data_IF_928348888613
#
_entry.id   IF_928348888613
#
_cell.length_a   1.000
_cell.length_b   1.000
_cell.length_c   1.000
_cell.angle_alpha   90.00
_cell.angle_beta   90.00
_cell.angle_gamma   90.00
#
_symmetry.space_group_name_H-M   'P 1'
#
loop_
_entity.id
_entity.type
_entity.pdbx_description
1 polymer ?
#
# COMPACT_ATOMS: atom_id res chain seq x y z
N UNK A 1 -14.85 10.04 -1.49
CA UNK A 1 -13.95 9.50 0.01
C UNK A 1 -13.26 10.33 0.53
N UNK A 2 -12.39 10.97 0.64
CA UNK A 2 -11.75 12.22 1.46
C UNK A 2 -12.00 13.60 1.49
N UNK A 3 -13.10 14.12 0.37
CA UNK A 3 -13.73 15.45 1.17
C UNK A 3 -13.85 16.14 2.43
N UNK A 4 -15.11 14.72 2.61
CA UNK A 4 -15.43 15.34 4.12
C UNK A 4 -13.89 14.99 5.32
N UNK A 5 -13.27 14.40 5.23
CA UNK A 5 -11.98 14.02 6.52
C UNK A 5 -10.89 15.36 5.93
N UNK A 6 -11.12 15.47 4.81
CA UNK A 6 -10.25 17.34 4.64
C UNK A 6 -10.68 18.19 5.04
N UNK A 7 -12.13 18.34 5.28
CA UNK A 7 -12.85 19.41 5.40
C UNK A 7 -13.21 19.66 7.29
N UNK A 8 -12.93 18.23 7.97
CA UNK A 8 -12.87 18.25 9.29
C UNK A 8 -11.63 18.34 9.66
N UNK A 9 -10.73 17.94 9.18
CA UNK A 9 -9.20 18.57 9.24
C UNK A 9 -8.95 19.74 9.60
N UNK A 10 -9.59 20.05 8.61
CA UNK A 10 -9.69 21.86 8.85
C UNK A 10 -10.28 22.43 9.27
N UNK A 11 -11.59 22.37 9.80
CA UNK A 11 -12.29 22.76 10.94
C UNK A 11 -11.69 22.69 12.27
N UNK A 12 -11.64 21.32 12.60
CA UNK A 12 -10.71 20.45 14.13
C UNK A 12 -9.46 21.15 14.34
N UNK A 13 -8.61 21.55 13.36
CA UNK A 13 -7.48 21.74 13.21
C UNK A 13 -7.41 23.17 13.59
N UNK A 14 -7.88 23.82 12.62
CA UNK A 14 -7.96 25.50 12.85
C UNK A 14 -8.29 25.97 14.18
N UNK A 15 -7.37 26.65 15.29
CA UNK A 15 -7.96 27.26 16.80
C UNK A 15 -8.61 28.59 16.40
N UNK A 16 -8.56 29.22 15.57
CA UNK A 16 -9.07 30.37 15.07
C UNK A 16 -9.30 30.46 13.88
N UNK A 17 -10.85 31.13 13.44
CA UNK A 17 -10.54 31.87 12.04
C UNK A 17 -9.41 32.65 11.23
N UNK A 18 -8.84 32.93 11.99
CA UNK A 18 -7.47 33.72 11.68
C UNK A 18 -6.02 33.46 11.61
N UNK A 19 -6.47 31.75 12.03
CA UNK A 19 -5.10 31.58 12.37
C UNK A 19 -5.56 29.51 11.67
N UNK A 20 -6.16 29.65 10.44
CA UNK A 20 -6.32 28.26 9.88
C UNK A 20 -5.13 27.82 9.57
N UNK A 21 -5.31 26.16 9.82
CA UNK A 21 -4.14 25.39 9.87
C UNK A 21 -4.62 24.88 8.03
N UNK A 22 -3.54 25.20 6.94
CA UNK A 22 -3.58 24.68 5.87
C UNK A 22 -3.62 22.95 5.28
N UNK A 23 -4.66 22.43 5.07
CA UNK A 23 -4.99 20.86 4.68
C UNK A 23 -4.98 20.79 3.48
N UNK A 24 -4.52 20.34 2.70
CA UNK A 24 -4.01 20.30 1.16
C UNK A 24 -4.23 18.93 1.18
N UNK A 25 -4.62 18.10 0.15
CA UNK A 25 -4.76 16.77 -0.42
C UNK A 25 -3.94 16.94 -1.94
N UNK A 26 -2.72 15.47 -1.64
CA UNK A 26 -2.25 14.92 -2.70
C UNK A 26 -3.10 13.95 -3.90
N UNK A 27 -3.73 14.49 -4.56
CA UNK A 27 -4.45 13.42 -5.82
C UNK A 27 -3.11 13.29 -6.98
N UNK A 28 -3.47 11.79 -6.77
CA UNK A 28 -2.41 11.43 -7.74
C UNK A 28 -3.21 10.23 -8.58
N UNK A 29 -2.94 9.88 -9.84
CA UNK A 29 -2.90 9.00 -10.67
C UNK A 29 -2.05 7.23 -10.02
N UNK A 30 -3.12 6.77 -9.25
CA UNK A 30 -2.80 5.79 -8.37
C UNK A 30 -2.49 4.48 -9.09
N UNK A 31 -2.62 4.54 -10.78
CA UNK A 31 -2.12 3.56 -11.37
C UNK A 31 -0.40 3.20 -11.98
N UNK A 32 -0.03 4.45 -11.60
CA UNK A 32 1.32 4.84 -11.62
C UNK A 32 2.51 3.87 -11.14
N UNK A 33 3.42 3.55 -11.35
CA UNK A 33 4.59 3.20 -10.60
C UNK A 33 4.96 4.55 -9.97
N UNK A 34 5.04 3.42 -8.17
CA UNK A 34 4.82 4.37 -6.90
C UNK A 34 6.71 5.47 -6.97
N UNK A 35 7.46 5.31 -8.09
CA UNK A 35 8.37 5.93 -7.72
C UNK A 35 8.17 7.28 -8.70
N UNK A 36 7.20 7.37 -9.73
CA UNK A 36 6.88 8.63 -10.50
C UNK A 36 5.92 9.45 -9.50
N UNK A 37 5.03 9.06 -8.88
CA UNK A 37 4.01 9.25 -8.02
C UNK A 37 4.55 10.09 -6.62
N UNK A 38 5.95 9.50 -6.42
CA UNK A 38 6.83 9.70 -4.97
C UNK A 38 7.71 10.83 -5.45
N UNK A 39 7.82 11.27 -6.94
CA UNK A 39 8.47 12.06 -7.12
C UNK A 39 7.90 13.34 -7.51
N UNK A 40 6.29 13.31 -7.73
CA UNK A 40 5.14 14.22 -7.87
C UNK A 40 4.69 15.03 -6.39
N UNK A 41 4.67 13.83 -5.51
CA UNK A 41 4.71 14.11 -3.86
C UNK A 41 5.73 15.17 -3.72
N UNK A 42 7.03 14.80 -3.84
CA UNK A 42 8.04 15.75 -3.47
C UNK A 42 7.71 17.53 -4.05
N UNK A 43 7.41 17.21 -5.75
CA UNK A 43 7.17 18.64 -5.94
C UNK A 43 5.68 19.42 -5.11
N UNK A 44 5.27 18.54 -4.81
CA UNK A 44 3.53 18.96 -4.21
C UNK A 44 4.32 19.93 -3.07
N UNK A 45 5.31 18.64 -1.85
CA UNK A 45 5.50 19.21 -0.98
C UNK A 45 6.05 20.59 -0.40
N UNK A 46 7.46 20.74 -1.91
CA UNK A 46 8.05 22.33 -1.54
C UNK A 46 6.45 22.92 -2.09
N UNK A 47 5.44 22.99 -3.49
CA UNK A 47 4.57 23.62 -3.53
C UNK A 47 3.58 23.77 -2.09
N UNK A 48 3.44 23.14 -1.37
CA UNK A 48 2.69 23.40 -0.52
C UNK A 48 3.60 24.12 0.70
N UNK A 49 5.00 23.85 1.11
CA UNK A 49 5.42 24.43 1.70
C UNK A 49 5.48 26.30 1.10
N UNK A 50 5.79 26.53 0.01
CA UNK A 50 5.55 27.96 -0.55
C UNK A 50 4.51 28.79 -0.49
N UNK A 51 3.29 27.84 -0.69
CA UNK A 51 2.17 28.28 -0.24
C UNK A 51 2.35 28.64 1.01
N UNK A 52 2.67 27.84 1.88
CA UNK A 52 2.74 28.06 3.29
C UNK A 52 2.88 29.53 4.35
N UNK A 53 4.21 29.93 3.37
CA UNK A 53 4.75 30.75 3.93
C UNK A 53 4.16 32.06 3.20
N UNK A 54 3.27 32.09 2.84
CA UNK A 54 2.55 33.57 2.28
C UNK A 54 1.48 33.77 3.02
N UNK A 55 1.10 32.70 4.02
CA UNK A 55 -0.39 32.65 4.90
C UNK A 55 0.22 33.61 5.98
N UNK A 56 -0.45 34.98 6.36
CA UNK A 56 -0.03 35.53 6.70
C UNK A 56 0.65 35.21 8.45
N UNK A 57 -0.38 34.61 9.74
CA UNK A 57 0.40 34.24 10.77
C UNK A 57 1.10 33.54 10.34
N UNK A 58 1.60 32.41 9.70
CA UNK A 58 2.53 31.52 9.65
C UNK A 58 3.96 32.85 8.64
N UNK A 59 3.91 33.33 8.05
CA UNK A 59 4.53 34.43 7.96
C UNK A 59 4.98 34.86 9.32
N UNK A 60 4.35 35.79 9.92
CA UNK A 60 4.56 36.16 11.04
C UNK A 60 5.05 35.44 12.34
N UNK A 61 4.67 34.15 12.32
CA UNK A 61 5.36 33.50 13.27
C UNK A 61 6.46 32.83 12.71
N UNK A 62 7.05 33.57 11.02
CA UNK A 62 8.81 33.08 11.04
C UNK A 62 8.56 31.49 10.07
N UNK A 63 7.70 30.87 9.67
CA UNK A 63 7.59 29.57 9.10
C UNK A 63 8.63 29.44 8.12
N UNK A 64 9.24 30.71 7.35
CA UNK A 64 10.17 30.36 6.25
C UNK A 64 11.07 29.93 6.94
N UNK A 65 11.88 30.00 8.23
CA UNK A 65 12.90 29.79 8.82
C UNK A 65 13.46 28.57 9.15
N UNK A 66 12.00 27.74 8.82
CA UNK A 66 12.36 26.13 9.05
C UNK A 66 11.43 25.53 9.02
N UNK A 67 10.77 25.60 7.50
CA UNK A 67 9.53 24.88 6.59
C UNK A 67 9.38 23.39 7.22
N UNK A 68 8.73 22.85 7.60
CA UNK A 68 7.99 21.41 7.82
C UNK A 68 6.90 21.65 7.73
N UNK A 69 6.02 20.19 6.96
CA UNK A 69 4.72 19.73 6.73
C UNK A 69 4.62 18.58 7.89
N UNK A 70 3.56 18.18 8.35
CA UNK A 70 2.95 16.95 8.96
C UNK A 70 2.33 16.08 7.53
N UNK A 71 2.69 15.05 7.62
CA UNK A 71 2.04 13.97 6.34
C UNK A 71 1.02 12.90 6.68
N UNK A 72 0.24 12.81 6.26
CA UNK A 72 -1.23 11.56 6.40
C UNK A 72 -1.27 10.89 5.20
N UNK A 73 -0.78 9.52 5.39
CA UNK A 73 -0.97 8.50 4.12
C UNK A 73 -2.04 7.64 4.68
N UNK A 74 -3.26 7.10 3.78
CA UNK A 74 -4.05 6.27 3.82
C UNK A 74 -3.85 5.00 2.50
N UNK A 75 -4.04 4.10 2.95
CA UNK A 75 -3.37 2.75 2.49
C UNK A 75 -2.11 2.62 1.52
N UNK A 76 -2.05 2.98 0.66
CA UNK A 76 -0.69 3.15 -0.56
C UNK A 76 0.06 4.71 -0.47
N UNK A 77 -0.84 5.85 -0.11
CA UNK A 77 -0.65 6.80 0.34
C UNK A 77 0.94 7.06 1.80
N UNK A 78 0.68 6.14 2.36
CA UNK A 78 1.82 5.94 3.29
C UNK A 78 3.06 5.00 2.60
N UNK A 79 3.15 4.10 1.98
CA UNK A 79 4.38 3.40 1.08
C UNK A 79 5.15 4.88 -0.03
N UNK A 80 3.95 5.56 -0.69
CA UNK A 80 4.18 6.95 -1.16
C UNK A 80 5.11 8.11 0.10
N UNK A 81 4.85 8.13 1.19
CA UNK A 81 5.16 8.78 2.07
C UNK A 81 6.41 8.30 2.63
N UNK A 82 6.50 7.00 3.12
CA UNK A 82 7.58 6.50 3.87
C UNK A 82 8.93 6.23 2.23
N UNK A 83 8.60 6.42 1.40
CA UNK A 83 9.75 6.04 -0.21
C UNK A 83 9.74 7.40 -0.28
N UNK A 84 9.13 8.70 -0.16
CA UNK A 84 9.69 10.22 -0.22
C UNK A 84 10.12 10.53 0.68
N UNK A 85 10.17 9.90 2.20
CA UNK A 85 10.66 10.21 3.11
C UNK A 85 12.44 9.32 3.15
N UNK A 86 12.30 8.26 2.89
CA UNK A 86 13.48 7.28 2.34
C UNK A 86 14.53 7.86 1.07
N UNK A 87 13.78 8.63 0.22
CA UNK A 87 14.68 9.36 -1.02
C UNK A 87 15.44 10.40 -0.81
N UNK A 88 14.50 11.34 0.34
CA UNK A 88 15.13 12.47 0.49
C UNK A 88 16.15 12.88 2.09
N UNK A 89 15.84 11.33 3.06
CA UNK A 89 16.55 11.58 3.98
C UNK A 89 16.51 12.35 4.96
N UNK A 90 17.34 12.87 5.95
CA UNK A 90 17.35 14.48 6.41
C UNK A 90 17.53 15.71 5.93
N UNK A 91 17.15 15.55 4.60
CA UNK A 91 16.44 16.63 4.01
C UNK A 91 14.69 17.03 3.61
N UNK A 92 14.28 15.57 4.15
CA UNK A 92 12.70 15.90 4.28
C UNK A 92 12.09 17.26 5.08
N UNK A 93 11.34 17.89 4.47
CA UNK A 93 11.40 19.34 5.52
C UNK A 93 9.73 18.22 6.31
N UNK A 94 9.84 17.17 6.82
CA UNK A 94 8.87 16.79 7.41
C UNK A 94 8.79 16.83 8.91
N UNK A 95 7.58 17.38 9.67
CA UNK A 95 7.50 17.24 10.95
C UNK A 95 7.17 16.10 11.74
N UNK A 96 5.97 15.27 11.20
CA UNK A 96 5.27 14.21 11.97
C UNK A 96 4.77 14.02 10.72
N UNK A 97 4.63 12.49 10.78
CA UNK A 97 3.51 11.52 9.97
C UNK A 97 2.80 10.21 10.25
N UNK A 98 2.13 10.67 10.01
CA UNK A 98 0.73 9.85 10.15
C UNK A 98 0.27 8.46 8.78
N UNK A 99 0.36 6.97 9.45
CA UNK A 99 -0.14 6.57 8.49
C UNK A 99 -1.22 5.43 9.11
N UNK A 100 -2.32 5.44 8.11
CA UNK A 100 -3.90 4.55 8.22
C UNK A 100 -3.91 3.45 7.05
N UNK A 101 -3.83 1.95 8.07
CA UNK A 101 -3.91 0.93 7.21
C UNK A 101 -2.92 0.68 5.77
N UNK A 102 -1.93 1.12 5.86
CA UNK A 102 -1.02 1.26 5.28
C UNK A 102 -0.15 -0.29 4.56
N UNK A 103 -0.44 -1.19 3.75
CA UNK A 103 0.61 -2.19 3.22
C UNK A 103 1.69 -2.15 3.17
N UNK A 104 2.46 -2.06 3.79
CA UNK A 104 4.04 -1.85 4.09
C UNK A 104 4.10 -3.49 3.65
N UNK A 105 3.84 -4.48 3.94
CA UNK A 105 4.18 -6.12 3.46
C UNK A 105 3.30 -6.70 2.18
N UNK A 106 2.25 -5.68 1.26
CA UNK A 106 1.32 -5.83 0.75
C UNK A 106 -0.14 -6.56 1.31
N UNK A 107 -0.81 -6.86 0.23
CA UNK A 107 -2.10 -7.67 0.85
C UNK A 107 -2.01 -8.61 -0.64
N UNK A 108 -2.81 -9.79 0.06
CA UNK A 108 -3.80 -10.84 -0.88
C UNK A 108 -4.31 -10.36 -1.77
N UNK A 109 -5.34 -9.34 -1.08
CA UNK A 109 -5.96 -8.69 -2.60
C UNK A 109 -5.76 -8.60 -3.61
N UNK A 110 -4.55 -7.79 -3.37
CA UNK A 110 -3.83 -7.40 -4.92
C UNK A 110 -3.82 -8.77 -5.99
N UNK A 111 -3.35 -9.55 -4.78
CA UNK A 111 -3.08 -11.22 -6.12
C UNK A 111 -3.95 -11.54 -6.21
N UNK A 112 -5.40 -11.57 -5.54
CA UNK A 112 -6.81 -11.83 -6.38
C UNK A 112 -7.54 -10.80 -7.34
N UNK A 113 -6.81 -9.29 -7.18
CA UNK A 113 -7.50 -8.31 -8.11
C UNK A 113 -6.46 -8.97 -9.53
N UNK A 114 -5.35 -9.15 -9.40
CA UNK A 114 -5.01 -9.05 -10.71
C UNK A 114 -5.17 -10.69 -11.18
N UNK A 115 -5.27 -11.88 -10.43
CA UNK A 115 -5.59 -13.20 -10.76
C UNK A 115 -7.32 -13.25 -11.48
N UNK A 116 -8.35 -12.85 -11.13
CA UNK A 116 -9.97 -12.34 -11.19
C UNK A 116 -10.39 -11.31 -11.10
N UNK A 117 -9.78 -10.54 -11.48
CA UNK A 117 -10.86 -8.75 -11.67
C UNK A 117 -11.75 -8.40 -10.77
N UNK A 118 -11.90 -9.79 -9.42
CA UNK A 118 -12.84 -9.44 -8.57
C UNK A 118 -11.78 -9.28 -7.17
N UNK A 119 -11.42 -8.26 -6.22
CA UNK A 119 -11.18 -7.84 -5.27
C UNK A 119 -12.05 -6.96 -4.57
N UNK A 120 -12.52 -7.06 -2.70
CA UNK A 120 -12.89 -6.04 -2.49
C UNK A 120 -11.94 -4.63 -2.27
N UNK A 121 -11.49 -4.20 -3.68
CA UNK A 121 -11.43 -3.06 -4.06
C UNK A 121 -12.21 -2.34 -4.56
N UNK A 122 -13.11 -1.48 -4.60
CA UNK A 122 -14.46 -1.13 -5.46
C UNK A 122 -14.86 -2.52 -5.90
N UNK A 123 -16.82 -2.36 -5.06
CA UNK A 123 -17.56 -2.86 -5.52
C UNK A 123 -18.20 -3.00 -7.02
N UNK A 124 -17.99 -4.16 -7.77
CA UNK A 124 -19.23 -4.77 -8.70
C UNK A 124 -18.38 -6.31 -8.95
N UNK A 125 -19.39 -6.90 -9.90
CA UNK A 125 -19.26 -8.09 -10.09
C UNK A 125 -18.05 -8.18 -11.32
N UNK A 126 -17.15 -9.19 -11.69
CA UNK A 126 -15.98 -9.40 -12.27
C UNK A 126 -16.70 -9.20 -13.95
N UNK A 127 -15.93 -7.92 -14.30
CA UNK A 127 -15.93 -7.91 -15.93
C UNK A 127 -14.56 -7.94 -16.29
N UNK A 128 -14.61 -9.18 -17.50
CA UNK A 128 -13.39 -9.25 -18.15
C UNK A 128 -11.91 -8.11 -18.23
N UNK A 129 -12.74 -6.39 -18.64
CA UNK A 129 -12.21 -5.18 -18.41
C UNK A 129 -11.49 -5.03 -17.29
N UNK A 130 -11.72 -5.44 -15.77
CA UNK A 130 -11.14 -4.93 -14.80
C UNK A 130 -10.15 -6.19 -14.44
N UNK A 131 -10.33 -7.31 -15.04
CA UNK A 131 -8.84 -8.21 -14.84
C UNK A 131 -7.58 -7.32 -15.79
N UNK A 132 -8.29 -7.29 -17.20
CA UNK A 132 -7.00 -6.33 -17.68
C UNK A 132 -6.40 -5.17 -16.97
N UNK A 133 -7.36 -4.70 -17.28
CA UNK A 133 -7.23 -3.28 -16.35
C UNK A 133 -6.34 -3.40 -15.16
N UNK A 134 -6.68 -4.13 -13.78
CA UNK A 134 -5.43 -4.56 -12.95
C UNK A 134 -4.38 -5.38 -13.97
N UNK A 135 -4.31 -6.01 -14.49
CA UNK A 135 -2.63 -6.68 -14.83
C UNK A 135 -1.73 -5.54 -15.70
N UNK A 136 -2.54 -4.50 -15.96
CA UNK A 136 -1.41 -3.48 -16.60
C UNK A 136 -1.23 -2.40 -15.77
N UNK A 137 -2.24 -2.26 -14.52
CA UNK A 137 -1.73 -1.16 -13.11
C UNK A 137 -0.47 -1.70 -12.58
N UNK A 138 0.52 -0.72 -12.89
CA UNK A 138 2.01 -1.11 -12.60
C UNK A 138 1.50 -1.08 -10.50
N UNK A 139 1.14 -0.24 -9.91
CA UNK A 139 0.88 0.03 -8.32
C UNK A 139 0.31 -1.44 -7.83
N UNK A 140 -0.74 -1.65 -8.62
CA UNK A 140 -0.98 -3.34 -7.94
C UNK A 140 -0.18 -4.17 -7.66
N UNK A 141 0.81 -4.27 -8.40
CA UNK A 141 2.40 -5.50 -8.53
C UNK A 141 2.80 -4.98 -6.89
N UNK A 142 3.06 -3.69 -6.85
CA UNK A 142 3.76 -3.13 -5.85
C UNK A 142 3.05 -3.32 -4.25
N UNK A 143 2.15 -4.07 -4.25
CA UNK A 143 0.35 -4.14 -3.18
C UNK A 143 1.19 -5.39 -3.05
N UNK A 144 1.83 -6.44 -4.07
CA UNK A 144 1.93 -7.88 -3.69
C UNK A 144 2.33 -7.99 -2.49
N UNK A 145 1.59 -9.45 -1.52
CA UNK A 145 2.50 -9.44 -0.32
C UNK A 145 3.72 -10.24 -0.45
N UNK A 146 4.50 -9.73 1.02
CA UNK A 146 5.29 -10.45 1.29
C UNK A 146 5.89 -10.39 2.50
N UNK A 147 4.62 -11.62 2.71
CA UNK A 147 4.65 -11.75 4.73
C UNK A 147 5.32 -13.48 4.74
N UNK A 148 5.82 -13.19 6.01
CA UNK A 148 6.77 -14.62 6.41
C UNK A 148 5.44 -15.79 6.77
N UNK A 149 5.84 -16.80 6.54
CA UNK A 149 5.07 -18.21 6.21
C UNK A 149 3.95 -17.83 6.05
N UNK A 150 3.58 -16.64 5.10
CA UNK A 150 2.21 -16.19 4.62
C UNK A 150 1.41 -17.54 3.68
N UNK A 151 2.75 -17.80 2.28
CA UNK A 151 2.80 -18.05 1.54
C UNK A 151 3.12 -19.48 1.49
N UNK A 152 1.94 -20.39 1.13
CA UNK A 152 1.78 -22.13 0.93
C UNK A 152 2.14 -22.40 -0.30
N UNK A 153 3.03 -23.07 -0.90
CA UNK A 153 2.89 -23.83 -2.18
C UNK A 153 3.33 -25.31 -2.07
N UNK A 154 2.28 -25.82 -2.80
CA UNK A 154 2.69 -27.53 -2.45
C UNK A 154 3.41 -28.35 -3.36
N UNK A 155 4.02 -27.70 -4.58
CA UNK A 155 4.90 -28.18 -5.20
C UNK A 155 6.78 -27.66 -4.84
N UNK A 156 7.49 -28.17 -4.28
CA UNK A 156 8.66 -27.78 -3.58
C UNK A 156 9.55 -27.07 -5.13
N UNK A 157 9.08 -27.52 -6.41
CA UNK A 157 9.90 -26.87 -7.18
C UNK A 157 9.51 -25.39 -7.65
N UNK A 158 8.42 -25.43 -7.41
CA UNK A 158 8.02 -23.80 -7.62
C UNK A 158 8.74 -22.35 -6.51
N UNK A 159 8.77 -21.77 -7.04
CA UNK A 159 9.21 -20.35 -6.12
C UNK A 159 8.31 -20.28 -5.17
N UNK A 160 9.29 -19.75 -3.58
CA UNK A 160 8.70 -18.93 -2.70
C UNK A 160 8.00 -17.58 -2.38
N UNK A 161 8.32 -17.05 -3.80
CA UNK A 161 7.80 -15.36 -3.95
C UNK A 161 6.57 -15.24 -5.05
N UNK A 162 5.98 -14.78 -4.38
CA UNK A 162 5.05 -13.73 -5.31
C UNK A 162 5.41 -12.83 -6.55
N UNK A 163 6.70 -12.56 -6.57
CA UNK A 163 7.43 -12.04 -7.41
C UNK A 163 8.04 -12.85 -8.17
N UNK A 164 7.92 -13.83 -8.59
CA UNK A 164 8.78 -15.05 -9.15
C UNK A 164 7.41 -15.06 -10.29
N UNK A 165 7.98 -14.93 -11.42
CA UNK A 165 6.53 -15.05 -12.67
C UNK A 165 6.30 -16.14 -12.58
N UNK A 166 7.13 -17.47 -12.35
CA UNK A 166 6.64 -19.04 -12.28
C UNK A 166 5.54 -19.39 -11.32
N UNK A 167 5.21 -18.74 -10.45
CA UNK A 167 4.46 -18.75 -9.84
C UNK A 167 3.08 -18.06 -10.21
N UNK A 168 2.89 -17.54 -11.14
CA UNK A 168 1.23 -17.06 -11.44
C UNK A 168 0.79 -17.83 -13.06
N UNK A 169 -0.60 -17.96 -12.78
CA UNK A 169 -1.45 -18.67 -13.55
C UNK A 169 -0.65 -18.38 -14.98
N UNK A 170 -1.02 -19.30 -15.71
CA UNK A 170 -1.03 -18.58 -17.11
C UNK A 170 -1.82 -18.16 -17.71
N UNK A 171 -2.94 -17.60 -17.28
CA UNK A 171 -4.32 -16.84 -18.22
C UNK A 171 -3.78 -15.80 -17.68
N UNK A 172 -2.80 -15.12 -16.57
CA UNK A 172 -2.45 -13.99 -16.20
C UNK A 172 -1.60 -13.48 -17.20
N UNK A 173 -0.50 -14.18 -17.73
CA UNK A 173 0.61 -14.13 -18.94
C UNK A 173 -0.09 -13.65 -20.02
N UNK A 174 -0.90 -14.73 -20.51
CA UNK A 174 -1.73 -14.96 -21.23
C UNK A 174 -2.78 -13.80 -21.88
N UNK A 175 -3.18 -13.08 -21.07
CA UNK A 175 -4.03 -11.42 -21.22
C UNK A 175 -3.20 -10.41 -20.99
N UNK A 176 -1.91 -10.47 -20.20
CA UNK A 176 -1.22 -9.01 -20.84
C UNK A 176 -0.55 -9.49 -22.21
N UNK A 177 -0.71 -10.45 -22.70
CA UNK A 177 -0.16 -10.92 -24.43
C UNK A 177 -1.30 -10.70 -25.14
N UNK A 178 -2.63 -11.03 -24.65
CA UNK A 178 -3.63 -10.46 -25.13
C UNK A 178 -3.78 -8.82 -26.26
N UNK A 179 -3.63 -8.13 -24.83
CA UNK A 179 -3.11 -6.77 -24.75
C UNK A 179 -2.30 -5.96 -25.82
N UNK A 180 -1.08 -6.78 -25.40
CA UNK A 180 0.18 -6.20 -25.98
C UNK A 180 0.17 -6.45 -27.36
N UNK A 181 -0.49 -7.36 -28.09
CA UNK A 181 -0.98 -7.87 -29.30
C UNK A 181 -1.84 -6.92 -29.78
N UNK A 182 -3.09 -6.25 -28.99
CA UNK A 182 -4.24 -5.86 -29.59
C UNK A 182 -3.38 -4.30 -29.32
N UNK A 183 -2.74 -3.91 -29.26
CA UNK A 183 -1.72 -2.13 -29.08
C UNK A 183 -0.43 -1.90 -29.68
N UNK A 184 0.42 -3.25 -30.27
CA UNK A 184 1.48 -3.11 -30.86
C UNK A 184 1.63 -3.58 -31.68
N UNK A 185 2.25 -3.16 -32.95
CA UNK A 185 2.70 -3.78 -34.58
C UNK A 185 3.77 -4.94 -34.01
N UNK A 186 3.14 -5.89 -35.49
CA UNK A 186 3.62 -7.44 -35.18
C UNK A 186 5.31 -7.39 -35.33
N UNK A 187 5.87 -8.12 -34.24
CA UNK A 187 6.99 -9.02 -34.05
C UNK A 187 7.32 -9.40 -32.75
N UNK A 188 7.50 -10.05 -32.34
CA UNK A 188 7.89 -11.04 -31.11
C UNK A 188 7.16 -10.57 -29.94
N UNK A 189 5.81 -11.35 -30.09
CA UNK A 189 4.66 -10.38 -29.05
C UNK A 189 4.68 -11.26 -27.70
N UNK A 190 5.12 -12.90 -27.31
CA UNK A 190 5.01 -13.81 -26.38
C UNK A 190 6.33 -13.46 -25.85
N UNK A 191 7.13 -13.14 -25.93
CA UNK A 191 8.62 -13.01 -25.25
C UNK A 191 8.47 -11.68 -24.22
N UNK A 192 7.49 -10.42 -25.12
CA UNK A 192 7.26 -9.19 -24.82
C UNK A 192 6.63 -9.25 -23.79
N UNK A 193 5.45 -9.77 -23.66
CA UNK A 193 4.30 -9.86 -22.38
C UNK A 193 4.68 -10.73 -21.47
N UNK A 194 5.44 -11.58 -21.63
CA UNK A 194 6.44 -12.18 -20.34
C UNK A 194 7.30 -11.44 -19.76
N UNK A 195 8.22 -10.45 -20.72
CA UNK A 195 9.22 -9.28 -20.30
C UNK A 195 8.65 -8.48 -19.84
N UNK A 196 7.36 -7.93 -19.81
CA UNK A 196 6.81 -6.70 -19.71
C UNK A 196 6.18 -7.30 -18.36
N UNK A 197 5.30 -8.56 -18.31
CA UNK A 197 4.83 -9.12 -16.61
C UNK A 197 6.14 -9.36 -15.61
N UNK A 198 7.27 -9.77 -16.08
CA UNK A 198 7.73 -9.82 -15.06
C UNK A 198 9.25 -8.27 -14.80
N UNK A 199 9.06 -7.92 -15.72
CA UNK A 199 9.11 -6.02 -15.44
C UNK A 199 8.08 -5.21 -14.31
N UNK A 200 7.24 -5.83 -14.57
CA UNK A 200 6.18 -5.33 -13.15
C UNK A 200 6.77 -5.68 -11.93
N UNK A 201 6.64 -7.33 -11.93
CA UNK A 201 7.31 -7.86 -10.60
C UNK A 201 8.60 -7.82 -10.05
N UNK A 202 9.82 -7.79 -10.93
CA UNK A 202 10.60 -7.10 -10.78
C UNK A 202 11.15 -5.16 -10.13
N UNK A 203 9.91 -4.78 -10.52
CA UNK A 203 10.21 -2.70 -10.08
C UNK A 203 9.31 -3.09 -8.71
N UNK A 204 8.29 -3.71 -8.62
CA UNK A 204 7.52 -4.22 -7.07
C UNK A 204 8.45 -4.52 -6.34
N UNK A 205 9.27 -5.60 -6.30
CA UNK A 205 10.18 -6.69 -5.97
C UNK A 205 11.21 -5.48 -5.29
N UNK A 206 11.95 -4.39 -6.37
CA UNK A 206 12.80 -3.94 -6.12
C UNK A 206 12.24 -2.47 -4.81
N UNK A 207 11.61 -2.53 -5.35
CA UNK A 207 10.27 -1.10 -4.31
C UNK A 207 9.97 -1.81 -3.13
N UNK A 208 9.53 -2.99 -3.04
CA UNK A 208 9.48 -3.95 -1.90
C UNK A 208 10.87 -4.26 -0.50
N UNK A 209 11.68 -4.25 -1.32
CA UNK A 209 13.07 -4.38 -0.65
C UNK A 209 13.71 -3.12 -0.59
N UNK A 210 13.25 -1.91 -1.38
CA UNK A 210 13.92 -0.58 -0.37
C UNK A 210 12.97 -0.32 0.58
N UNK A 211 11.82 -0.28 0.74
CA UNK A 211 10.68 -0.08 1.66
C UNK A 211 10.97 -1.03 2.91
N UNK A 212 11.31 -1.99 2.32
CA UNK A 212 11.72 -2.84 4.23
C UNK A 212 13.28 -2.65 4.32
N UNK A 213 13.89 -2.09 3.73
CA UNK A 213 14.93 -1.69 4.07
C UNK A 213 15.49 0.04 4.96
N UNK A 214 14.29 0.13 4.67
CA UNK A 214 13.96 1.97 5.01
C UNK A 214 14.19 2.13 6.79
N UNK A 215 15.03 2.89 7.08
CA UNK A 215 15.52 3.26 8.49
C UNK A 215 15.51 4.72 8.94
N UNK A 216 14.59 5.32 9.99
CA UNK A 216 14.38 5.96 10.36
C UNK A 216 15.61 6.94 10.94
N UNK A 217 16.73 6.32 11.06
CA UNK A 217 17.94 7.04 11.35
C UNK A 217 18.37 7.58 10.51
N UNK A 218 18.36 7.21 9.11
CA UNK A 218 18.86 7.78 8.12
C UNK A 218 17.82 9.37 8.09
N UNK A 219 17.10 9.56 8.86
CA UNK A 219 15.78 10.68 8.48
C UNK A 219 16.33 11.76 9.88
N UNK A 220 15.27 12.71 9.63
CA UNK A 220 15.54 13.50 11.10
C UNK A 220 14.22 13.10 11.97
N UNK A 221 13.62 12.08 12.00
CA UNK A 221 12.19 11.76 12.63
C UNK A 221 12.53 10.39 13.21
N UNK A 222 12.33 10.33 14.63
CA UNK A 222 11.88 9.75 15.60
C UNK A 222 10.90 8.52 15.24
N UNK A 223 10.58 7.40 16.09
CA UNK A 223 9.43 6.80 16.41
C UNK A 223 8.33 7.16 16.88
N UNK A 224 8.75 8.54 18.06
CA UNK A 224 7.17 9.11 18.51
C UNK A 224 6.81 10.52 17.04
N UNK A 225 7.55 10.46 16.16
CA UNK A 225 7.33 11.51 14.85
C UNK A 225 6.08 10.77 14.46
N UNK A 226 6.00 9.22 14.41
CA UNK A 226 5.43 8.61 12.56
C UNK A 226 4.25 7.70 14.27
N UNK A 227 3.07 8.00 13.72
CA UNK A 227 2.01 7.19 13.98
C UNK A 227 1.40 6.37 13.11
N UNK A 228 1.40 5.04 13.95
CA UNK A 228 0.75 3.97 12.66
C UNK A 228 -0.31 3.58 13.31
N UNK A 229 -1.70 3.61 12.73
CA UNK A 229 -3.11 3.50 13.07
C UNK A 229 -2.99 1.82 11.56
N UNK A 230 -3.63 1.04 12.27
CA UNK A 230 -4.25 -0.39 11.49
C UNK A 230 -5.25 -0.78 12.19
N UNK A 231 -6.02 -1.64 11.38
CA UNK A 231 -7.28 -1.96 11.23
C UNK A 231 -7.38 -3.39 12.02
N UNK A 232 -7.64 -3.70 12.69
CA UNK A 232 -7.96 -5.13 13.21
C UNK A 232 -9.42 -5.68 13.61
N UNK A 233 -9.27 -6.68 14.03
CA UNK A 233 -11.26 -7.17 14.69
C UNK A 233 -11.71 -7.42 13.06
N UNK A 234 -11.37 -7.69 12.17
CA UNK A 234 -11.92 -8.13 10.37
C UNK A 234 -11.66 -9.26 9.87
N UNK A 235 -12.59 -9.78 9.60
CA UNK A 235 -12.18 -11.34 8.07
C UNK A 235 -11.48 -10.47 7.06
N UNK A 236 -9.96 -10.99 7.22
CA UNK A 236 -9.24 -10.42 6.34
C UNK A 236 -7.79 -11.88 6.01
N UNK A 237 -7.74 -12.05 5.05
CA UNK A 237 -7.21 -13.04 4.28
C UNK A 237 -5.58 -13.44 4.45
N UNK A 238 -5.12 -13.39 5.37
CA UNK A 238 -3.91 -13.72 6.06
C UNK A 238 -2.88 -14.54 5.56
N UNK A 239 -3.49 -15.58 4.55
CA UNK A 239 -2.50 -16.66 4.16
C UNK A 239 -2.99 -17.07 2.89
N UNK A 240 -2.01 -17.45 1.92
CA UNK A 240 -2.18 -17.72 0.70
C UNK A 240 -1.76 -19.24 0.22
N UNK A 241 -2.42 -20.14 -0.20
CA UNK A 241 -2.05 -21.33 -0.81
C UNK A 241 -2.16 -21.44 -2.44
N UNK A 242 -1.40 -21.59 -3.18
CA UNK A 242 -0.92 -22.53 -4.37
C UNK A 242 -0.52 -24.00 -4.57
N UNK A 243 -2.05 -23.75 -5.34
CA UNK A 243 -1.75 -25.84 -5.56
C UNK A 243 -1.45 -25.81 -7.23
N UNK A 244 -0.47 -27.42 -7.16
CA UNK A 244 0.12 -27.55 -8.59
C UNK A 244 -0.74 -27.80 -9.13
N UNK A 245 -1.59 -28.29 -10.43
CA UNK A 245 -2.38 -28.80 -11.68
C UNK A 245 -1.23 -28.62 -12.53
N UNK A 246 -2.28 -29.86 -14.00
CA UNK A 246 -2.11 -30.01 -14.93
C UNK A 246 -1.15 -29.08 -15.86
N UNK A 247 -2.27 -27.53 -15.23
CA UNK A 247 -2.03 -26.42 -15.72
C UNK A 247 -0.96 -25.50 -15.58
N UNK A 248 -0.08 -25.77 -14.14
CA UNK A 248 0.56 -24.85 -13.79
C UNK A 248 0.06 -24.76 -12.31
N UNK A 249 0.88 -23.27 -11.87
CA UNK A 249 0.05 -23.29 -10.51
C UNK A 249 -1.43 -22.20 -10.43
N UNK A 250 -2.10 -22.42 -9.09
CA UNK A 250 -3.26 -21.76 -9.43
C UNK A 250 -3.64 -21.47 -7.98
N UNK A 251 -3.93 -20.31 -7.38
CA UNK A 251 -4.57 -19.63 -6.15
C UNK A 251 -5.54 -20.37 -6.11
N UNK A 252 -5.12 -20.53 -4.29
CA UNK A 252 -6.34 -21.13 -3.59
C UNK A 252 -7.36 -20.02 -3.11
N UNK A 253 -8.31 -19.74 -3.43
CA UNK A 253 -8.99 -18.21 -3.46
C UNK A 253 -10.13 -18.47 -1.97
N UNK A 254 -10.17 -19.78 -1.20
CA UNK A 254 -11.09 -19.85 -0.35
C UNK A 254 -11.07 -19.09 0.57
N UNK A 255 -12.06 -18.79 1.13
CA UNK A 255 -12.30 -18.17 2.57
C UNK A 255 -11.80 -19.19 3.77
N UNK A 256 -11.55 -19.96 3.80
CA UNK A 256 -10.83 -20.78 4.82
C UNK A 256 -9.11 -20.38 5.43
N UNK A 257 -8.70 -19.40 4.45
CA UNK A 257 -7.37 -18.12 4.78
C UNK A 257 -7.58 -16.64 5.15
N UNK A 258 -9.00 -16.54 5.13
CA UNK A 258 -9.59 -15.57 5.59
C UNK A 258 -9.94 -15.82 7.79
N UNK A 259 -9.02 -15.37 8.13
CA UNK A 259 -9.22 -15.09 9.85
C UNK A 259 -9.24 -13.80 10.17
N UNK A 260 -9.96 -14.01 11.35
CA UNK A 260 -9.82 -13.06 12.30
C UNK A 260 -9.86 -14.01 13.67
N UNK A 261 -8.78 -14.00 13.89
CA UNK A 261 -8.65 -14.45 15.66
C UNK A 261 -8.12 -13.50 16.53
N UNK A 262 -8.75 -12.11 16.50
CA UNK A 262 -8.31 -11.17 17.34
C UNK A 262 -8.91 -11.22 18.40
N UNK A 263 -8.44 -11.56 19.84
CA UNK A 263 -8.54 -11.11 20.93
C UNK A 263 -9.72 -12.54 21.38
N UNK A 264 -9.59 -13.45 20.50
CA UNK A 264 -10.61 -14.78 20.47
C UNK A 264 -9.92 -15.66 22.16
N UNK A 265 -10.92 -15.64 22.89
CA UNK A 265 -10.93 -16.15 24.17
C UNK A 265 -9.57 -17.92 23.92
N UNK A 266 -10.59 -19.01 22.70
CA UNK A 266 -9.83 -20.16 22.64
C UNK A 266 -8.84 -20.00 21.81
N UNK A 267 -8.24 -18.73 21.62
CA UNK A 267 -6.94 -18.91 20.63
C UNK A 267 -5.69 -18.59 21.42
N UNK A 268 -4.59 -18.93 21.45
CA UNK A 268 -3.29 -18.43 22.31
C UNK A 268 -3.01 -16.56 21.25
N UNK A 269 -2.65 -15.85 21.87
CA UNK A 269 -2.27 -14.57 21.75
C UNK A 269 -1.37 -14.56 20.78
N UNK A 270 -0.67 -15.12 20.25
CA UNK A 270 0.19 -15.22 19.43
C UNK A 270 -0.31 -15.06 18.03
N UNK A 271 -1.77 -15.58 18.12
CA UNK A 271 -2.52 -15.97 16.74
C UNK A 271 -3.34 -14.81 16.43
N UNK A 272 -3.84 -14.19 17.89
CA UNK A 272 -4.48 -12.41 17.27
C UNK A 272 -3.93 -11.77 16.45
N UNK A 273 -3.28 -11.92 16.45
CA UNK A 273 -2.08 -10.96 14.79
C UNK A 273 -3.09 -12.13 13.30
N UNK A 274 -3.30 -13.05 13.95
CA UNK A 274 -4.33 -13.48 12.54
C UNK A 274 -5.35 -12.40 12.20
N UNK A 275 -5.69 -11.55 11.85
CA UNK A 275 -6.43 -10.55 11.34
C UNK A 275 -5.82 -9.52 10.33
N UNK A 276 -7.00 -8.66 10.82
CA UNK A 276 -6.88 -7.04 9.86
C UNK A 276 -8.17 -6.28 9.38
N UNK A 277 -7.85 -5.71 8.47
CA UNK A 277 -8.84 -4.30 8.28
C UNK A 277 -10.13 -5.07 6.97
N UNK A 278 -9.81 -5.98 7.13
CA UNK A 278 -10.87 -6.97 5.35
C UNK A 278 -10.20 -6.73 4.15
N UNK A 279 -9.18 -5.89 4.55
CA UNK A 279 -7.64 -6.02 3.25
C UNK A 279 -6.36 -6.40 3.51
N UNK A 280 -6.07 -5.50 4.61
CA UNK A 280 -4.37 -5.70 4.84
C UNK A 280 -4.33 -6.67 5.77
N UNK A 281 -4.05 -7.51 5.95
CA UNK A 281 -3.24 -8.61 7.38
C UNK A 281 -3.07 -7.76 8.15
N UNK A 282 -2.43 -7.62 9.77
CA UNK A 282 -1.71 -7.18 10.42
C UNK A 282 -0.71 -7.56 10.50
N UNK A 283 -0.49 -8.50 10.17
CA UNK A 283 1.07 -8.59 9.40
C UNK A 283 1.90 -8.24 8.26
N UNK A 284 0.93 -7.30 7.60
CA UNK A 284 1.14 -6.33 6.38
C UNK A 284 0.93 -5.31 6.89
N UNK A 285 0.19 -4.96 7.91
CA UNK A 285 0.16 -3.10 7.91
C UNK A 285 1.68 -3.32 8.60
N UNK A 286 2.20 -3.51 9.52
CA UNK A 286 3.33 -3.53 10.39
C UNK A 286 4.88 -3.09 9.45
N UNK A 287 5.10 -1.51 9.74
CA UNK A 287 6.12 -1.48 9.51
C UNK A 287 7.56 -1.92 9.69
N UNK A 288 8.71 -2.07 9.12
CA UNK A 288 9.86 -2.77 9.85
C UNK A 288 10.56 -1.35 10.45
N UNK A 289 9.98 -0.31 10.63
CA UNK A 289 10.79 0.74 11.25
C UNK A 289 10.16 1.03 12.60
N UNK A 290 9.24 0.50 12.77
CA UNK A 290 8.77 0.72 14.08
C UNK A 290 8.23 -0.32 14.94
N UNK A 291 8.46 -0.27 16.10
CA UNK A 291 8.18 -1.13 17.40
C UNK A 291 6.75 -1.15 17.23
N UNK A 292 6.26 -2.37 17.90
CA UNK A 292 4.63 -2.28 18.11
C UNK A 292 4.14 -1.38 19.24
N UNK A 293 4.96 -0.42 20.07
CA UNK A 293 4.55 0.07 21.11
C UNK A 293 3.93 1.61 20.60
N UNK A 294 4.31 1.55 19.04
CA UNK A 294 4.19 2.96 18.39
C UNK A 294 2.71 2.88 17.51
N UNK A 295 2.08 1.58 17.76
CA UNK A 295 1.17 1.11 16.97
C UNK A 295 -0.22 1.04 17.91
N UNK A 296 -1.16 1.86 16.44
CA UNK A 296 -2.30 2.21 17.49
C UNK A 296 -3.04 1.28 16.06
N UNK A 297 -3.60 -0.60 16.73
CA UNK A 297 -4.69 -0.91 16.36
C UNK A 297 -6.37 0.01 16.62
N UNK A 298 -7.12 -0.37 15.64
CA UNK A 298 -8.41 0.02 15.64
C UNK A 298 -8.64 -1.34 15.25
N UNK A 299 -10.50 -1.29 15.54
CA UNK A 299 -11.21 -1.77 15.37
C UNK A 299 -12.84 -1.49 14.89
N UNK A 300 -13.63 -2.39 14.59
CA UNK A 300 -14.96 -1.59 13.54
C UNK A 300 -15.57 -0.85 15.50
N UNK A 301 -15.70 -1.26 16.35
CA UNK A 301 -16.24 -1.10 17.58
C UNK A 301 -16.12 0.14 18.12
N UNK A 302 -14.60 0.57 18.00
CA UNK A 302 -13.77 2.42 18.15
C UNK A 302 -14.31 3.02 17.23
N UNK A 303 -14.94 2.99 16.12
CA UNK A 303 -15.70 4.06 15.36
C UNK A 303 -17.15 4.02 15.88
N UNK A 304 -17.39 3.38 16.56
CA UNK A 304 -19.20 3.24 16.82
C UNK A 304 -20.32 3.06 15.89
N UNK A 305 -19.61 2.08 14.77
CA UNK A 305 -20.59 1.97 13.77
C UNK A 305 -21.51 0.61 13.77
N UNK A 306 -22.36 0.65 14.01
CA UNK A 306 -23.18 -0.86 14.07
C UNK A 306 -24.41 -0.62 12.95
#
# INVERSE_FOLDING_TARGET
>A
PYKEIIQELRYNLCPSEDEPVPVFPFAYDWRLPLEIIEKQFSDFVEEVIDRTKLIRHYALAGYAANPKVNLIGHSMGGLIITGYVDKKGKSAPVSKVATLATPYHGSFEAVIKIATGTANLGSDTSQSREREAARLTASLYHLLPDIKNALEVDDPKLPLSLFDPALWQASVIASVLAYVQKQMAVIEQESKAQALFARFLEAAQAYRTRIDNFDLSTTNLQSGDWLCVMGVNSETRVRMRITSTDRGPLFDLGSKYRLNLWRKKSEAEANWRLTGDGTVPFEAALPNFLGLENIICVTPEDYGYW
#
